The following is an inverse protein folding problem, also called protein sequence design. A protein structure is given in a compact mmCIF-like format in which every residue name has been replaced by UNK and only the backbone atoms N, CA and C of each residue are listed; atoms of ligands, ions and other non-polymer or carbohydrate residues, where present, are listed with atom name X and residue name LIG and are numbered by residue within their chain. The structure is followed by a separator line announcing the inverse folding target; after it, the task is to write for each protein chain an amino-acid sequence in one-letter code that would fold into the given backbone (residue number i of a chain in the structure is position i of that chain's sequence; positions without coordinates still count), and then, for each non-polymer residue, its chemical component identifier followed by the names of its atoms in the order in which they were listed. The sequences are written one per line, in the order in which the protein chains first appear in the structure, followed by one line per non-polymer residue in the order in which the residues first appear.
data_IF_288707497952
#
_entry.id   IF_288707497952
#
_cell.length_a   1.000
_cell.length_b   1.000
_cell.length_c   1.000
_cell.angle_alpha   90.00
_cell.angle_beta   90.00
_cell.angle_gamma   90.00
#
_symmetry.space_group_name_H-M   'P 1'
#
loop_
_entity.id
_entity.type
_entity.pdbx_description
1 polymer ?
#
# COMPACT_ATOMS: atom_id res chain seq x y z
N UNK A 1 4.51 29.33 6.90
CA UNK A 1 4.52 27.60 5.96
C UNK A 1 5.27 26.96 6.54
N UNK A 2 4.57 26.07 6.71
CA UNK A 2 5.96 24.46 7.40
C UNK A 2 5.75 23.51 6.16
N UNK A 3 7.08 23.41 5.36
CA UNK A 3 7.34 22.15 4.51
C UNK A 3 8.14 21.19 5.04
N UNK A 4 7.53 19.97 4.68
CA UNK A 4 7.88 18.73 4.89
C UNK A 4 8.43 18.17 3.75
N UNK A 5 9.60 17.64 4.10
CA UNK A 5 10.38 16.94 3.06
C UNK A 5 10.02 15.23 2.76
N UNK A 6 8.35 15.21 1.62
CA UNK A 6 8.60 13.83 1.39
C UNK A 6 9.26 13.02 0.89
N UNK A 7 9.11 11.63 1.03
CA UNK A 7 10.19 10.50 0.03
C UNK A 7 8.45 9.13 -0.26
N UNK A 8 8.93 8.91 -1.20
CA UNK A 8 7.88 7.40 -1.87
C UNK A 8 7.77 6.94 -3.02
N UNK A 9 7.94 5.67 -3.01
CA UNK A 9 7.31 5.38 -4.49
C UNK A 9 7.05 4.11 -4.88
N UNK A 10 6.39 3.81 -5.71
CA UNK A 10 5.86 2.27 -6.15
C UNK A 10 6.72 1.32 -7.18
N UNK A 11 6.53 0.49 -7.18
CA UNK A 11 6.81 -0.50 -8.26
C UNK A 11 5.75 -1.60 -8.44
N UNK A 12 5.31 -1.48 -9.70
CA UNK A 12 4.49 -2.47 -9.92
C UNK A 12 4.76 -3.47 -11.30
N UNK A 13 5.18 -4.89 -10.59
CA UNK A 13 5.19 -6.21 -11.76
C UNK A 13 4.08 -6.31 -11.77
N UNK A 14 3.78 -6.88 -13.27
CA UNK A 14 2.66 -7.52 -13.96
C UNK A 14 3.42 -8.26 -14.88
N UNK A 15 2.40 -9.72 -14.92
CA UNK A 15 3.39 -10.49 -15.47
C UNK A 15 2.17 -11.53 -16.14
N UNK A 16 1.71 -11.82 -17.08
CA UNK A 16 0.82 -12.03 -18.02
C UNK A 16 1.25 -13.92 -17.62
N UNK A 17 0.57 -14.89 -17.51
CA UNK A 17 0.48 -16.10 -17.02
C UNK A 17 0.12 -17.24 -18.21
N UNK A 18 0.78 -17.64 -18.57
CA UNK A 18 0.46 -19.07 -19.81
C UNK A 18 -0.46 -18.04 -20.84
N UNK A 19 -1.75 -17.75 -20.78
CA UNK A 19 -2.71 -17.44 -21.98
C UNK A 19 -3.03 -15.72 -21.68
N UNK A 20 -3.49 -15.14 -22.44
CA UNK A 20 -3.82 -13.51 -22.42
C UNK A 20 -4.69 -13.34 -21.47
N UNK A 21 -5.50 -14.70 -20.88
CA UNK A 21 -6.37 -14.72 -19.78
C UNK A 21 -5.83 -14.11 -17.79
N UNK A 22 -4.47 -14.75 -17.87
CA UNK A 22 -4.57 -14.50 -16.30
C UNK A 22 -3.08 -13.67 -16.24
N UNK A 23 -3.20 -12.84 -15.33
CA UNK A 23 -1.82 -11.72 -14.98
C UNK A 23 -1.93 -12.03 -13.41
N UNK A 24 -0.60 -12.27 -13.24
CA UNK A 24 0.15 -12.05 -11.81
C UNK A 24 0.44 -10.29 -11.68
N UNK A 25 -0.25 -9.46 -11.03
CA UNK A 25 0.24 -8.07 -10.38
C UNK A 25 0.67 -8.78 -8.90
N UNK A 26 2.17 -8.23 -8.76
CA UNK A 26 2.89 -7.77 -7.72
C UNK A 26 3.21 -5.90 -7.34
N UNK A 27 2.77 -5.61 -6.54
CA UNK A 27 2.61 -4.27 -6.00
C UNK A 27 3.60 -3.84 -4.70
N UNK A 28 5.00 -2.95 -4.46
CA UNK A 28 5.37 -2.88 -3.53
C UNK A 28 5.29 -0.91 -3.84
N UNK A 29 4.60 -0.41 -2.64
CA UNK A 29 4.73 1.30 -2.25
C UNK A 29 5.47 0.96 -0.98
N UNK A 30 6.25 2.42 -0.78
CA UNK A 30 6.47 3.36 0.34
C UNK A 30 5.97 4.65 0.30
N UNK A 31 5.29 4.97 1.29
CA UNK A 31 5.45 6.32 2.04
C UNK A 31 6.12 7.21 3.27
N UNK A 32 6.99 7.96 2.72
CA UNK A 32 7.39 8.70 3.86
C UNK A 32 6.76 10.18 3.78
N UNK A 33 6.13 10.88 4.75
CA UNK A 33 5.44 12.04 4.69
C UNK A 33 6.53 12.95 5.10
N UNK A 34 7.63 12.54 6.07
CA UNK A 34 8.43 13.20 6.61
C UNK A 34 9.60 12.74 6.87
N UNK A 35 10.59 12.57 5.70
CA UNK A 35 11.47 12.18 5.87
C UNK A 35 12.96 12.23 7.18
N UNK A 36 12.50 13.79 7.95
CA UNK A 36 13.41 14.39 9.11
C UNK A 36 13.04 13.68 10.41
N UNK A 37 12.02 12.89 10.35
CA UNK A 37 11.82 12.37 11.37
C UNK A 37 11.31 10.64 11.48
N UNK A 38 11.76 9.94 12.41
CA UNK A 38 11.72 8.32 11.94
C UNK A 38 11.31 7.84 13.34
N UNK A 39 10.85 6.71 13.62
CA UNK A 39 10.73 5.64 14.40
C UNK A 39 9.78 6.82 15.63
N UNK A 40 10.31 5.74 16.86
CA UNK A 40 10.31 6.60 18.19
C UNK A 40 10.36 7.55 18.62
N UNK A 41 11.12 8.64 16.97
CA UNK A 41 10.91 9.97 17.23
C UNK A 41 9.32 11.28 16.44
N UNK A 42 9.08 10.15 16.43
CA UNK A 42 7.74 10.40 15.73
C UNK A 42 6.74 9.97 17.10
N UNK A 43 6.89 11.64 17.79
CA UNK A 43 5.97 11.46 19.20
C UNK A 43 4.97 13.05 19.16
N UNK A 44 3.74 12.62 19.78
CA UNK A 44 2.92 14.17 19.96
C UNK A 44 3.54 14.73 20.66
N UNK A 45 4.40 14.42 21.73
CA UNK A 45 4.93 15.69 22.44
C UNK A 45 6.03 16.49 21.37
N UNK A 46 6.53 15.97 20.22
CA UNK A 46 6.99 16.91 19.39
C UNK A 46 6.20 17.64 18.28
N UNK A 47 4.99 17.45 18.50
CA UNK A 47 3.99 18.16 18.35
C UNK A 47 3.51 17.37 16.35
N UNK A 48 3.97 15.96 16.58
CA UNK A 48 3.61 15.13 15.13
C UNK A 48 2.32 14.26 15.45
N UNK A 49 1.90 14.05 14.26
CA UNK A 49 0.88 13.50 14.09
C UNK A 49 0.70 11.98 13.28
N UNK A 50 -0.34 11.13 13.82
CA UNK A 50 -0.46 9.99 12.11
C UNK A 50 -0.11 10.14 11.03
N UNK A 51 -0.55 11.79 10.37
CA UNK A 51 0.28 12.29 9.12
C UNK A 51 1.91 12.06 9.27
N UNK A 52 2.39 11.93 10.43
CA UNK A 52 4.03 11.78 9.84
C UNK A 52 4.48 10.03 10.02
N UNK A 53 3.42 9.42 9.74
CA UNK A 53 3.89 8.18 10.21
C UNK A 53 4.34 7.31 8.96
N UNK A 54 5.12 6.70 8.69
CA UNK A 54 5.61 6.24 7.33
C UNK A 54 4.95 4.75 7.06
N UNK A 55 4.29 4.14 6.34
CA UNK A 55 3.96 3.01 5.67
C UNK A 55 4.58 2.44 4.20
N UNK A 56 4.68 1.26 4.68
CA UNK A 56 4.95 -0.06 3.19
C UNK A 56 3.88 -0.76 3.01
N UNK A 57 3.32 -0.51 1.90
CA UNK A 57 2.35 -1.88 1.20
C UNK A 57 2.92 -2.64 0.18
N UNK A 58 2.48 -4.25 0.41
CA UNK A 58 2.97 -4.72 -0.56
C UNK A 58 1.71 -5.46 -1.04
N UNK A 59 1.60 -5.59 -2.21
CA UNK A 59 0.11 -5.72 -2.49
C UNK A 59 0.58 -6.56 -3.47
N UNK A 60 -0.36 -8.25 -3.07
CA UNK A 60 -0.30 -9.03 -4.40
C UNK A 60 -1.73 -9.56 -4.93
N UNK A 61 -1.58 -9.69 -6.28
CA UNK A 61 -3.26 -10.42 -6.68
C UNK A 61 -3.37 -11.13 -8.24
N UNK A 62 -4.34 -11.40 -8.34
CA UNK A 62 -4.63 -12.36 -9.80
C UNK A 62 -5.23 -11.46 -10.28
N UNK A 63 -5.35 -11.71 -11.60
CA UNK A 63 -6.22 -11.39 -12.79
C UNK A 63 -6.92 -12.04 -13.48
N UNK A 64 -7.98 -12.34 -14.02
CA UNK A 64 -8.18 -13.04 -14.49
C UNK A 64 -9.50 -12.33 -15.26
N UNK A 65 -9.12 -13.11 -16.69
CA UNK A 65 -10.12 -12.60 -17.80
C UNK A 65 -10.81 -13.70 -17.94
N UNK A 66 -12.28 -13.80 -17.79
CA UNK A 66 -13.32 -15.02 -18.19
C UNK A 66 -13.77 -14.71 -19.50
N UNK A 67 -13.67 -13.91 -19.99
CA UNK A 67 -13.90 -13.21 -21.92
C UNK A 67 -13.54 -11.68 -22.19
N UNK A 68 -13.62 -11.55 -23.56
CA UNK A 68 -13.28 -10.09 -23.87
C UNK A 68 -14.27 -8.97 -23.36
N UNK A 69 -15.31 -9.66 -22.78
CA UNK A 69 -16.01 -8.72 -22.03
C UNK A 69 -16.04 -8.71 -20.24
N UNK A 70 -15.50 -9.24 -19.84
CA UNK A 70 -15.42 -10.04 -18.13
C UNK A 70 -14.45 -10.26 -17.73
N UNK A 71 -13.51 -9.53 -16.17
CA UNK A 71 -12.42 -9.61 -15.83
C UNK A 71 -12.90 -9.66 -14.19
N UNK A 72 -12.24 -10.46 -13.73
CA UNK A 72 -12.08 -10.37 -11.77
C UNK A 72 -10.45 -9.98 -11.90
N UNK A 73 -10.84 -9.47 -10.73
CA UNK A 73 -9.50 -9.30 -10.03
C UNK A 73 -9.35 -9.34 -8.54
N UNK A 74 -8.52 -10.36 -8.20
CA UNK A 74 -8.51 -10.74 -6.40
C UNK A 74 -6.99 -9.74 -5.96
N UNK A 75 -7.30 -9.18 -5.17
CA UNK A 75 -6.10 -8.13 -4.77
C UNK A 75 -6.18 -8.50 -2.90
N UNK A 76 -4.96 -8.50 -2.42
CA UNK A 76 -4.32 -8.45 -1.29
C UNK A 76 -3.28 -7.29 -0.93
N UNK A 77 -3.37 -6.69 0.42
CA UNK A 77 -2.58 -5.68 0.55
C UNK A 77 -1.76 -5.91 1.46
N UNK A 78 -0.81 -6.13 2.24
CA UNK A 78 -0.07 -5.82 3.50
C UNK A 78 0.54 -4.79 3.90
N UNK A 79 -0.52 -3.84 4.70
CA UNK A 79 0.52 -3.01 4.72
C UNK A 79 1.20 -2.71 6.18
N UNK A 80 2.38 -2.27 6.24
CA UNK A 80 3.26 -2.36 7.33
C UNK A 80 3.45 -0.89 7.50
N UNK A 81 2.72 -0.73 9.19
CA UNK A 81 3.28 0.69 9.20
C UNK A 81 4.69 0.95 10.33
N UNK A 82 5.02 2.07 10.33
CA UNK A 82 6.43 2.64 11.10
C UNK A 82 5.85 2.46 12.57
N UNK A 83 6.45 1.91 13.90
CA UNK A 83 6.44 1.66 15.15
C UNK A 83 6.69 3.04 15.72
N UNK A 84 5.51 3.76 15.66
CA UNK A 84 6.24 5.21 16.42
C UNK A 84 5.72 5.33 18.36
N UNK A 85 5.23 6.60 18.64
CA UNK A 85 5.19 7.04 19.58
C UNK A 85 3.48 7.53 20.14
N UNK A 86 3.24 7.32 18.66
CA UNK A 86 1.91 8.12 18.51
C UNK A 86 0.79 7.00 18.89
N UNK A 87 -0.68 7.20 19.72
CA UNK A 87 -1.33 6.13 20.11
C UNK A 87 -1.78 5.78 18.59
N UNK A 88 -2.24 4.25 18.74
CA UNK A 88 -2.67 3.58 17.83
C UNK A 88 -1.37 3.15 16.56
N UNK A 89 -0.31 3.81 16.62
CA UNK A 89 0.70 3.44 15.78
C UNK A 89 2.09 3.08 16.60
N UNK A 90 2.02 2.77 18.24
CA UNK A 90 2.98 2.25 18.80
C UNK A 90 3.67 0.92 18.26
N UNK A 91 2.64 -0.10 17.82
CA UNK A 91 2.78 -0.87 17.05
C UNK A 91 2.36 -1.25 15.70
N UNK A 92 3.06 -2.07 15.09
CA UNK A 92 2.56 -2.33 13.12
C UNK A 92 0.97 -2.79 13.23
N UNK A 93 0.52 -1.37 13.09
CA UNK A 93 -1.20 -1.65 12.59
C UNK A 93 -1.67 -2.49 11.61
N UNK A 94 -2.51 -3.89 12.00
CA UNK A 94 -3.12 -4.73 10.70
C UNK A 94 -3.86 -3.91 10.15
N UNK A 95 -3.89 -3.15 9.09
CA UNK A 95 -5.07 -3.28 8.27
C UNK A 95 -4.76 -3.28 6.87
N UNK A 96 -4.31 -5.09 6.79
CA UNK A 96 -4.33 -5.50 5.70
C UNK A 96 -5.92 -5.32 5.31
N UNK A 97 -5.70 -5.34 3.47
CA UNK A 97 -7.02 -5.15 3.05
C UNK A 97 -6.87 -6.18 2.05
N UNK A 98 -8.13 -7.19 1.68
CA UNK A 98 -8.33 -8.32 0.64
C UNK A 98 -9.56 -7.09 -0.72
N UNK A 99 -9.00 -7.39 -1.78
CA UNK A 99 -10.11 -6.86 -2.81
C UNK A 99 -10.59 -8.09 -3.65
N UNK A 100 -11.83 -8.27 -3.62
CA UNK A 100 -12.38 -8.56 -4.97
C UNK A 100 -13.10 -7.75 -5.89
N UNK A 101 -13.07 -6.96 -7.23
CA UNK A 101 -13.41 -6.19 -8.15
C UNK A 101 -13.72 -7.28 -9.39
N UNK A 102 -14.79 -6.85 -10.10
CA UNK A 102 -15.28 -7.66 -11.08
C UNK A 102 -15.70 -6.38 -12.10
N UNK A 103 -15.53 -6.79 -13.04
CA UNK A 103 -15.58 -5.40 -14.12
C UNK A 103 -15.76 -6.26 -15.60
N UNK A 104 -17.23 -5.19 -15.82
CA UNK A 104 -18.02 -5.79 -17.28
C UNK A 104 -17.49 -4.82 -18.26
N UNK A 105 -17.55 -4.63 -19.15
CA UNK A 105 -17.22 -4.59 -20.65
C UNK A 105 -18.74 -4.20 -21.72
N UNK A 106 -18.84 -3.42 -22.06
CA UNK A 106 -20.29 -3.77 -22.75
C UNK A 106 -20.02 -3.18 -24.21
#
# INVERSE_FOLDING_TARGET
YYTRNFNGAYITFVQTLNSTDNQLILKYDWYDPNTKVKGMNVSSAAGLSAADVRFDTFGFGLLHHFNTHFKAVLYYDVIKNESTQISDYTTDRKDNVLTLRTQFYF
#
